data_IF_562121349550
#
_entry.id   IF_562121349550
#
_cell.length_a   1.000
_cell.length_b   1.000
_cell.length_c   1.000
_cell.angle_alpha   90.00
_cell.angle_beta   90.00
_cell.angle_gamma   90.00
#
_symmetry.space_group_name_H-M   'P 1'
#
loop_
_entity.id
_entity.type
_entity.pdbx_description
1 polymer ?
#
# COMPACT_ATOMS: atom_id res chain seq x y z
N UNK A 1 14.61 -3.45 69.50
CA UNK A 1 14.93 -3.89 68.52
C UNK A 1 13.78 -4.89 68.06
N UNK A 2 13.45 -4.67 67.06
CA UNK A 2 12.35 -5.47 66.96
C UNK A 2 12.59 -6.47 65.76
N UNK A 3 12.32 -8.15 65.69
CA UNK A 3 12.55 -8.70 64.55
C UNK A 3 11.56 -9.72 63.79
N UNK A 4 11.25 -9.61 62.43
CA UNK A 4 10.77 -10.01 61.64
C UNK A 4 9.49 -11.62 61.78
N UNK A 5 8.62 -11.47 61.34
CA UNK A 5 8.36 -12.78 60.11
C UNK A 5 7.56 -12.76 59.41
N UNK A 6 7.66 -12.71 57.95
CA UNK A 6 7.48 -13.41 56.95
C UNK A 6 5.80 -13.98 56.82
N UNK A 7 4.85 -13.65 55.97
CA UNK A 7 3.96 -14.20 55.30
C UNK A 7 3.10 -13.74 53.62
N UNK A 8 3.12 -14.05 53.10
CA UNK A 8 3.12 -14.81 51.22
C UNK A 8 1.68 -14.90 50.89
N UNK A 9 2.44 -14.42 48.94
CA UNK A 9 1.42 -14.62 48.28
C UNK A 9 0.99 -13.06 47.52
N UNK A 10 0.72 -12.61 46.33
CA UNK A 10 -0.15 -12.89 45.94
C UNK A 10 0.65 -12.40 43.98
N UNK A 11 0.50 -13.39 43.54
CA UNK A 11 0.43 -13.42 42.42
C UNK A 11 0.02 -12.13 41.12
N UNK A 12 0.58 -11.56 40.71
CA UNK A 12 0.32 -10.58 39.01
C UNK A 12 0.96 -11.09 38.28
N UNK A 13 0.67 -12.11 37.47
CA UNK A 13 0.81 -12.29 35.98
C UNK A 13 0.18 -10.99 35.09
N UNK A 14 1.30 -10.46 34.18
CA UNK A 14 1.90 -11.15 33.01
C UNK A 14 2.42 -9.94 32.13
N UNK A 15 3.34 -10.70 31.78
CA UNK A 15 3.96 -10.16 30.47
C UNK A 15 3.28 -10.67 29.09
N UNK A 16 3.57 -10.17 28.22
CA UNK A 16 4.44 -9.36 27.54
C UNK A 16 3.63 -8.17 26.41
N UNK A 17 3.69 -6.85 26.27
CA UNK A 17 3.17 -6.15 25.75
C UNK A 17 4.20 -6.81 24.27
N UNK A 18 3.52 -7.22 23.40
CA UNK A 18 4.06 -7.91 21.78
C UNK A 18 4.14 -6.64 21.32
N UNK A 19 5.06 -5.88 21.01
CA UNK A 19 5.19 -5.24 20.20
C UNK A 19 5.21 -5.88 18.71
N UNK A 20 3.83 -5.98 18.20
CA UNK A 20 3.69 -6.77 16.70
C UNK A 20 4.56 -5.65 15.92
N UNK A 21 5.62 -5.91 15.95
CA UNK A 21 6.49 -5.70 14.52
C UNK A 21 5.44 -5.32 13.28
N UNK A 22 5.32 -4.06 12.93
CA UNK A 22 4.14 -4.36 11.31
C UNK A 22 4.72 -5.51 10.88
N UNK A 23 3.59 -6.59 10.47
CA UNK A 23 3.73 -7.24 9.49
C UNK A 23 4.03 -7.19 8.07
N UNK A 24 5.22 -7.35 8.00
CA UNK A 24 5.91 -6.44 6.41
C UNK A 24 4.85 -6.98 5.51
N UNK A 25 4.29 -5.84 4.98
CA UNK A 25 3.15 -6.30 4.03
C UNK A 25 3.64 -7.28 2.64
N UNK A 26 2.71 -8.18 2.93
CA UNK A 26 3.14 -9.03 1.57
C UNK A 26 3.47 -8.77 0.51
N UNK A 27 4.64 -9.04 -0.10
CA UNK A 27 4.88 -8.08 -1.68
C UNK A 27 4.01 -8.34 -2.51
N UNK A 28 3.21 -9.69 -2.43
CA UNK A 28 2.12 -10.06 -3.50
C UNK A 28 0.52 -9.48 -3.13
N UNK A 29 0.34 -8.90 -1.64
CA UNK A 29 -0.65 -8.16 -1.24
C UNK A 29 -0.27 -6.60 -1.90
N UNK A 30 0.77 -6.30 -2.45
CA UNK A 30 1.12 -4.88 -2.46
C UNK A 30 1.45 -5.12 -3.80
N UNK A 31 1.59 -6.17 -4.92
CA UNK A 31 1.49 -6.13 -6.41
C UNK A 31 0.05 -6.16 -6.65
N UNK A 32 -0.83 -6.63 -6.27
CA UNK A 32 -2.69 -6.55 -6.49
C UNK A 32 -2.84 -5.56 -6.25
N UNK A 33 -2.57 -4.79 -5.04
CA UNK A 33 -3.49 -3.52 -4.56
C UNK A 33 -2.78 -2.20 -5.91
N UNK A 34 -1.26 -2.22 -5.93
CA UNK A 34 -1.16 -1.92 -7.27
C UNK A 34 -1.35 -2.01 -8.32
N UNK A 35 -2.13 -3.18 -8.68
CA UNK A 35 -2.23 -3.30 -10.14
C UNK A 35 -3.92 -2.96 -10.17
N UNK A 36 -4.64 -3.27 -9.12
CA UNK A 36 -5.73 -2.01 -9.04
C UNK A 36 -5.72 -0.33 -9.24
N UNK A 37 -5.10 -0.09 -8.64
CA UNK A 37 -4.73 1.14 -8.24
C UNK A 37 -4.30 1.81 -10.32
N UNK A 38 -3.29 0.73 -10.60
CA UNK A 38 -2.36 1.44 -11.88
C UNK A 38 -3.36 1.68 -13.02
N UNK A 39 -4.38 0.34 -13.22
CA UNK A 39 -5.38 0.29 -13.58
C UNK A 39 -6.33 1.46 -14.37
N UNK A 40 -6.56 2.17 -12.90
CA UNK A 40 -7.32 3.46 -12.88
C UNK A 40 -6.75 4.67 -13.25
N UNK A 41 -5.37 4.78 -12.65
CA UNK A 41 -4.29 5.67 -13.16
C UNK A 41 -4.05 5.65 -14.83
N UNK A 42 -3.93 4.85 -15.02
CA UNK A 42 -3.79 4.32 -16.54
C UNK A 42 -4.68 4.73 -16.94
N UNK A 43 -6.42 4.34 -16.82
CA UNK A 43 -7.38 5.25 -17.91
C UNK A 43 -7.34 6.79 -17.66
N UNK A 44 -6.95 7.35 -16.57
CA UNK A 44 -7.02 8.89 -16.53
C UNK A 44 -6.12 9.48 -17.10
N UNK A 45 -5.00 8.48 -17.11
CA UNK A 45 -3.78 9.02 -18.03
C UNK A 45 -4.17 8.96 -19.49
N UNK A 46 -5.04 8.27 -20.30
CA UNK A 46 -5.46 8.32 -21.14
C UNK A 46 -6.22 9.16 -21.69
N UNK A 47 -7.08 9.49 -20.81
CA UNK A 47 -8.04 10.20 -20.88
C UNK A 47 -7.19 11.90 -20.78
N UNK A 48 -6.48 11.88 -20.56
CA UNK A 48 -5.60 13.27 -20.71
C UNK A 48 -4.56 13.47 -21.36
N UNK A 49 -3.99 12.35 -22.42
CA UNK A 49 -3.20 12.19 -23.47
C UNK A 49 -4.16 10.72 -24.25
N UNK A 50 -4.64 10.57 -25.03
CA UNK A 50 -5.03 9.25 -25.85
C UNK A 50 -3.83 9.16 -26.49
N UNK A 51 -2.79 9.75 -26.94
CA UNK A 51 -1.35 9.00 -27.79
C UNK A 51 -0.69 8.50 -27.01
N UNK A 52 -0.81 8.37 -25.28
CA UNK A 52 0.35 7.99 -24.48
C UNK A 52 0.00 6.51 -25.15
N UNK A 53 0.90 5.85 -24.54
CA UNK A 53 1.49 4.25 -24.11
C UNK A 53 0.91 3.74 -23.16
N UNK A 54 0.53 4.45 -22.08
CA UNK A 54 0.32 3.60 -21.07
C UNK A 54 -0.64 2.84 -21.10
N UNK A 55 -1.54 2.99 -21.47
CA UNK A 55 -2.07 0.94 -21.43
C UNK A 55 -1.23 0.18 -21.79
N UNK A 56 -0.73 0.18 -22.93
CA UNK A 56 0.59 -0.89 -23.24
C UNK A 56 1.33 -1.05 -21.98
N UNK A 57 1.94 -0.06 -21.76
CA UNK A 57 2.57 -0.30 -20.85
C UNK A 57 2.17 -1.30 -19.65
N UNK A 58 0.88 -0.94 -19.29
CA UNK A 58 0.55 -1.10 -17.85
C UNK A 58 0.40 -2.76 -18.30
N UNK A 59 -0.38 -3.24 -19.41
CA UNK A 59 -1.00 -4.59 -20.26
C UNK A 59 0.54 -5.31 -19.83
N UNK A 60 1.53 -4.72 -20.55
CA UNK A 60 3.12 -5.03 -20.45
C UNK A 60 3.41 -5.55 -18.74
N UNK A 61 3.49 -4.97 -18.10
CA UNK A 61 3.38 -4.53 -16.82
C UNK A 61 3.00 -5.86 -16.34
N UNK A 62 1.01 -6.13 -16.63
CA UNK A 62 0.47 -6.77 -16.06
C UNK A 62 0.64 -8.06 -16.35
N UNK A 63 1.15 -8.48 -17.64
CA UNK A 63 1.46 -10.04 -18.09
C UNK A 63 2.69 -10.12 -17.03
N UNK A 64 3.48 -9.36 -17.16
CA UNK A 64 4.84 -9.83 -16.23
C UNK A 64 4.63 -10.02 -14.62
N UNK A 65 3.90 -9.61 -14.16
CA UNK A 65 3.34 -10.11 -12.57
C UNK A 65 2.16 -10.82 -12.24
N UNK A 66 1.35 -11.84 -13.09
CA UNK A 66 0.14 -12.39 -13.43
C UNK A 66 -0.05 -13.23 -12.11
N UNK A 67 1.39 -14.26 -11.86
CA UNK A 67 1.27 -14.89 -11.17
C UNK A 67 1.38 -14.26 -10.23
N UNK A 68 1.89 -13.12 -9.11
CA UNK A 68 1.91 -12.74 -8.40
C UNK A 68 0.92 -12.08 -8.13
N UNK A 69 0.15 -11.67 -8.69
CA UNK A 69 -0.92 -10.81 -8.22
C UNK A 69 -1.77 -11.57 -8.22
N UNK A 70 -1.79 -12.52 -8.93
CA UNK A 70 -3.05 -13.54 -8.33
C UNK A 70 -3.16 -13.83 -7.05
N UNK A 71 -1.74 -14.31 -6.65
CA UNK A 71 -1.16 -15.13 -5.13
C UNK A 71 -1.77 -13.44 -4.04
N UNK A 72 -1.45 -12.82 -4.57
CA UNK A 72 -1.65 -11.42 -3.72
C UNK A 72 -3.51 -11.34 -3.67
N UNK A 73 -4.03 -11.62 -4.23
CA UNK A 73 -6.01 -11.51 -4.80
C UNK A 73 -6.04 -13.01 -4.18
N UNK A 74 -5.81 -13.76 -4.23
CA UNK A 74 -6.17 -14.94 -3.07
C UNK A 74 -5.85 -14.65 -1.91
N UNK A 75 -4.78 -14.75 -1.39
CA UNK A 75 -4.88 -13.84 -0.03
C UNK A 75 -5.46 -12.71 0.65
N UNK A 76 -5.45 -11.90 0.12
CA UNK A 76 -6.67 -10.70 -0.08
C UNK A 76 -7.98 -11.10 0.04
N UNK A 77 -8.16 -12.08 -0.39
CA UNK A 77 -9.74 -12.38 -0.26
C UNK A 77 -9.81 -13.44 0.91
N UNK A 78 -9.09 -14.11 0.97
CA UNK A 78 -9.09 -15.01 2.48
C UNK A 78 -9.06 -13.81 3.44
N UNK A 79 -8.33 -12.79 3.76
CA UNK A 79 -8.43 -12.15 4.34
C UNK A 79 -9.42 -11.43 4.75
N UNK A 80 -10.11 -10.54 3.26
CA UNK A 80 -11.60 -10.05 3.55
C UNK A 80 -12.61 -10.79 3.66
N UNK A 81 -12.63 -12.16 3.61
CA UNK A 81 -13.78 -12.81 4.16
C UNK A 81 -13.76 -12.88 5.79
N UNK A 82 -12.56 -13.12 6.25
CA UNK A 82 -12.31 -13.11 7.85
C UNK A 82 -12.54 -11.92 8.31
N UNK A 83 -13.19 -11.34 7.32
CA UNK A 83 -13.51 -9.63 8.33
C UNK A 83 -14.59 -9.35 7.73
N UNK A 84 -15.31 -10.23 6.97
CA UNK A 84 -16.62 -10.28 6.95
C UNK A 84 -16.94 -9.01 5.56
N UNK A 85 -15.64 -8.94 4.90
CA UNK A 85 -16.33 -8.03 3.87
C UNK A 85 -15.77 -8.98 2.52
N UNK A 86 -16.87 -7.71 1.05
CA UNK A 86 -16.14 -8.34 0.04
C UNK A 86 -15.49 -8.05 -0.62
N UNK A 87 -14.65 -8.24 -1.55
CA UNK A 87 -13.64 -7.98 -2.64
C UNK A 87 -13.91 -6.66 -3.47
N UNK A 88 -15.30 -6.55 -3.85
CA UNK A 88 -15.85 -5.53 -4.12
C UNK A 88 -15.46 -4.46 -3.34
N UNK A 89 -15.17 -4.17 -1.37
CA UNK A 89 -15.13 -3.37 -1.19
C UNK A 89 -13.55 -3.00 -0.76
N UNK A 90 -12.89 -3.85 -0.93
CA UNK A 90 -11.59 -4.14 -0.86
C UNK A 90 -10.69 -3.17 -1.81
N UNK A 91 -11.55 -3.68 -3.40
CA UNK A 91 -11.05 -2.51 -4.61
C UNK A 91 -11.85 -1.35 -4.48
N UNK A 92 -12.78 -1.43 -3.72
CA UNK A 92 -13.24 0.74 -3.68
C UNK A 92 -12.10 1.34 -2.78
N UNK A 93 -11.43 0.23 -1.51
CA UNK A 93 -10.29 1.08 -0.41
C UNK A 93 -9.38 1.39 -1.88
N UNK A 94 -8.90 0.60 -2.74
CA UNK A 94 -7.98 1.20 -3.64
C UNK A 94 -7.87 1.92 -4.45
N UNK A 95 -9.30 1.96 -4.90
CA UNK A 95 -9.74 3.41 -6.13
C UNK A 95 -10.08 4.58 -5.22
N UNK A 96 -10.37 4.48 -4.07
CA UNK A 96 -10.66 5.75 -3.36
C UNK A 96 -9.69 6.58 -2.63
N UNK A 97 -8.13 5.45 -2.66
CA UNK A 97 -6.97 6.12 -2.30
C UNK A 97 -6.38 6.92 -3.56
N UNK A 98 -6.82 6.06 -4.85
CA UNK A 98 -6.23 6.81 -6.04
C UNK A 98 -7.10 8.12 -6.33
N UNK A 99 -8.33 8.09 -6.58
CA UNK A 99 -9.63 9.42 -5.98
C UNK A 99 -8.76 10.75 -5.34
N UNK A 100 -8.69 9.90 -4.20
CA UNK A 100 -8.43 11.09 -3.02
C UNK A 100 -6.72 11.64 -3.43
N UNK A 101 -5.64 10.76 -3.77
CA UNK A 101 -4.16 11.45 -4.26
C UNK A 101 -4.17 12.22 -5.14
N UNK A 102 -5.25 11.73 -6.27
CA UNK A 102 -4.95 12.32 -7.64
C UNK A 102 -6.06 13.47 -8.09
N UNK A 103 -7.72 13.52 -7.24
CA UNK A 103 -8.55 14.03 -7.66
C UNK A 103 -8.04 15.46 -6.59
N UNK A 104 -6.67 15.38 -5.97
CA UNK A 104 -6.46 16.75 -5.39
C UNK A 104 -5.45 17.23 -6.46
N UNK A 105 -5.27 16.87 -7.60
CA UNK A 105 -3.80 17.33 -8.73
C UNK A 105 -4.85 18.53 -9.35
N UNK A 106 -3.98 19.44 -9.76
CA UNK A 106 -4.16 20.35 -10.81
C UNK A 106 -3.96 19.64 -12.34
N UNK A 107 -3.33 20.39 -13.16
CA UNK A 107 -3.70 19.72 -14.49
C UNK A 107 -1.92 19.44 -14.97
N UNK A 108 -0.96 20.29 -14.54
CA UNK A 108 0.44 19.76 -14.28
C UNK A 108 0.88 18.79 -13.19
N UNK A 109 0.22 18.48 -11.97
CA UNK A 109 0.25 17.57 -11.03
C UNK A 109 0.06 16.35 -11.64
N UNK A 110 -1.13 16.11 -12.42
CA UNK A 110 -1.44 15.14 -12.93
C UNK A 110 -0.62 14.51 -14.23
N UNK A 111 -0.30 15.75 -14.75
CA UNK A 111 0.24 15.02 -15.69
C UNK A 111 2.44 14.80 -15.41
N UNK A 112 2.68 15.13 -14.59
CA UNK A 112 3.76 14.57 -14.14
C UNK A 112 3.44 13.69 -13.67
N UNK A 113 2.35 13.07 -12.85
CA UNK A 113 1.93 11.78 -12.31
C UNK A 113 2.13 10.47 -13.41
N UNK A 114 1.42 10.64 -14.52
CA UNK A 114 1.05 9.91 -15.37
C UNK A 114 2.10 9.76 -16.62
N UNK A 115 3.32 10.35 -16.47
CA UNK A 115 5.18 10.07 -16.84
C UNK A 115 5.69 9.58 -15.78
N UNK A 116 5.46 9.64 -14.77
CA UNK A 116 5.96 8.42 -13.46
C UNK A 116 5.41 7.51 -13.54
N UNK A 117 3.81 7.48 -13.62
CA UNK A 117 3.11 6.19 -13.94
C UNK A 117 4.06 4.86 -15.23
N UNK A 118 4.02 6.10 -16.05
CA UNK A 118 4.24 5.52 -17.73
C UNK A 118 5.78 5.03 -17.28
N UNK A 119 6.78 5.79 -16.54
CA UNK A 119 7.76 5.39 -16.65
C UNK A 119 8.58 4.35 -15.83
N UNK A 120 7.79 4.17 -15.02
CA UNK A 120 7.78 2.68 -13.44
C UNK A 120 7.20 1.43 -14.36
N UNK A 121 5.89 1.48 -15.09
CA UNK A 121 5.53 0.26 -16.27
C UNK A 121 6.36 0.06 -17.23
N UNK A 122 7.09 0.72 -17.85
CA UNK A 122 8.01 0.38 -18.74
C UNK A 122 9.45 -0.14 -18.31
N UNK A 123 10.19 0.12 -16.95
CA UNK A 123 11.49 -0.44 -16.46
C UNK A 123 11.10 -1.41 -15.63
N UNK A 124 9.68 -2.24 -15.86
CA UNK A 124 9.34 -3.43 -15.06
C UNK A 124 10.19 -3.50 -13.76
N UNK A 125 10.34 -2.65 -12.96
CA UNK A 125 11.02 -2.55 -11.76
C UNK A 125 9.79 -1.80 -10.09
N UNK A 126 9.79 -2.84 -9.74
CA UNK A 126 9.40 -2.78 -7.85
C UNK A 126 10.18 -1.62 -7.59
N UNK A 127 9.38 -0.32 -8.00
CA UNK A 127 9.59 1.47 -6.89
C UNK A 127 9.49 0.83 -5.66
N UNK A 128 10.21 0.68 -4.70
CA UNK A 128 9.83 0.90 -3.41
C UNK A 128 8.87 2.13 -3.34
N UNK A 129 8.25 1.96 -2.19
CA UNK A 129 7.40 2.92 -1.61
C UNK A 129 7.94 4.74 -1.62
N UNK A 130 7.24 5.38 -2.02
CA UNK A 130 7.29 6.69 -2.08
C UNK A 130 7.05 6.85 -0.36
N UNK A 131 8.13 7.16 0.44
CA UNK A 131 8.32 7.49 1.37
C UNK A 131 8.08 9.02 1.41
N UNK A 132 7.29 9.42 2.02
CA UNK A 132 6.42 10.97 2.27
C UNK A 132 8.35 11.25 2.69
N UNK A 133 8.58 12.65 2.61
CA UNK A 133 9.66 13.12 3.26
C UNK A 133 9.55 13.50 4.26
N UNK A 134 10.11 13.29 5.27
CA UNK A 134 10.17 13.77 6.35
C UNK A 134 10.29 15.43 6.26
N UNK A 135 9.15 16.55 7.15
CA UNK A 135 9.80 17.61 7.34
C UNK A 135 11.26 17.96 7.99
N UNK A 136 12.25 18.34 6.84
CA UNK A 136 13.50 18.93 7.51
C UNK A 136 13.25 19.95 8.76
N UNK A 137 12.95 19.80 10.02
CA UNK A 137 13.28 20.43 10.98
C UNK A 137 14.10 21.22 11.27
N UNK A 138 14.32 22.66 10.24
CA UNK A 138 14.94 23.45 10.99
C UNK A 138 14.75 24.05 12.18
N UNK A 139 15.64 23.93 12.66
CA UNK A 139 16.54 25.25 14.02
C UNK A 139 17.24 24.92 14.85
N UNK A 140 18.33 25.67 14.97
CA UNK A 140 19.54 25.73 15.72
C UNK A 140 19.42 25.96 17.12
N UNK A 141 20.26 26.02 17.45
CA UNK A 141 21.05 27.27 18.59
C UNK A 141 21.77 26.81 17.96
#
# INVERSE_FOLDING_TARGET
MKSIVIGAIGLALTSPALSQEPESVDPNHQLFARSVMYQSLSDMCLQQNPLSPIKAAYQQWLGQHQSDIELGRQAITTMALEQGRTMDSVVNVFLHMVEQNWGQLDEPGRAQQCDELLNYLQQGQVAAVVTPAAPEAANSP
#
